data_IF_769251067058
#
_entry.id   IF_769251067058
#
_cell.length_a   1.000
_cell.length_b   1.000
_cell.length_c   1.000
_cell.angle_alpha   90.00
_cell.angle_beta   90.00
_cell.angle_gamma   90.00
#
_symmetry.space_group_name_H-M   'P 1'
#
loop_
_entity.id
_entity.type
_entity.pdbx_description
1 polymer ?
#
# COMPACT_ATOMS: atom_id res chain seq x y z
N UNK A 1 -8.34 -13.04 -2.36
CA UNK A 1 -8.22 -13.03 -4.11
C UNK A 1 -8.93 -15.04 -4.05
N UNK A 2 -10.28 -14.84 -4.40
CA UNK A 2 -11.11 -16.38 -5.38
C UNK A 2 -11.62 -15.56 -6.19
N UNK A 3 -11.40 -15.90 -7.34
CA UNK A 3 -12.14 -15.87 -8.68
C UNK A 3 -11.44 -15.02 -9.71
N UNK A 4 -10.08 -15.76 -9.78
CA UNK A 4 -9.63 -16.11 -11.59
C UNK A 4 -9.19 -17.44 -11.81
N UNK A 5 -10.44 -18.54 -11.74
CA UNK A 5 -10.49 -19.86 -12.02
C UNK A 5 -11.15 -20.42 -12.61
N UNK A 6 -11.71 -21.12 -13.78
CA UNK A 6 -11.94 -21.93 -14.38
C UNK A 6 -12.21 -22.96 -13.65
N UNK A 7 -13.23 -24.16 -12.98
CA UNK A 7 -13.06 -25.20 -11.84
C UNK A 7 -12.08 -25.65 -11.75
N UNK A 8 -10.84 -26.12 -12.96
CA UNK A 8 -10.17 -27.01 -12.91
C UNK A 8 -8.54 -25.94 -12.65
N UNK A 9 -8.44 -24.67 -12.41
CA UNK A 9 -7.56 -23.92 -11.87
C UNK A 9 -7.41 -24.20 -10.85
N UNK A 10 -5.78 -24.48 -9.92
CA UNK A 10 -5.44 -24.46 -8.96
C UNK A 10 -4.25 -23.18 -8.37
N UNK A 11 -3.87 -23.11 -7.55
CA UNK A 11 -2.82 -22.14 -6.69
C UNK A 11 -1.80 -23.11 -6.94
N UNK A 12 -0.64 -22.83 -7.46
CA UNK A 12 0.93 -23.51 -7.60
C UNK A 12 1.69 -22.96 -6.05
N UNK A 13 1.39 -21.28 -6.16
CA UNK A 13 2.09 -21.18 -5.05
C UNK A 13 0.68 -19.59 -4.76
N UNK A 14 1.00 -19.70 -3.50
CA UNK A 14 0.56 -18.01 -3.31
C UNK A 14 1.98 -16.89 -2.63
N UNK A 15 1.19 -15.39 -2.39
CA UNK A 15 2.20 -14.23 -2.91
C UNK A 15 2.82 -14.73 -1.30
N UNK A 16 2.63 -15.64 -0.24
CA UNK A 16 3.83 -16.07 0.87
C UNK A 16 4.85 -16.53 0.18
N UNK A 17 4.17 -17.87 -0.35
CA UNK A 17 5.45 -18.39 -0.90
C UNK A 17 6.35 -18.46 -1.77
N UNK A 18 5.50 -17.54 -2.55
CA UNK A 18 6.96 -16.39 -3.53
C UNK A 18 8.17 -15.68 -2.58
N UNK A 19 7.49 -15.26 -1.52
CA UNK A 19 8.31 -13.94 -0.39
C UNK A 19 7.55 -12.49 -1.50
N UNK A 20 6.47 -12.49 -1.95
CA UNK A 20 5.86 -11.58 -2.56
C UNK A 20 6.11 -10.45 -1.69
N UNK A 21 5.92 -9.25 -2.25
CA UNK A 21 6.32 -8.14 -1.01
C UNK A 21 5.13 -6.69 -1.78
N UNK A 22 3.95 -6.85 -1.66
CA UNK A 22 3.01 -6.36 -1.73
C UNK A 22 2.71 -4.92 -1.48
N UNK A 23 3.91 -4.41 -1.37
CA UNK A 23 4.43 -2.75 -0.42
C UNK A 23 3.31 -1.75 -1.61
N UNK A 24 2.16 -1.00 -0.57
CA UNK A 24 1.85 0.05 -1.13
C UNK A 24 2.40 1.07 -0.60
N UNK A 25 2.49 2.44 -1.18
CA UNK A 25 3.22 3.93 -0.44
C UNK A 25 2.42 4.85 -0.88
N UNK A 26 2.12 6.09 -0.06
CA UNK A 26 1.47 7.37 -0.64
C UNK A 26 2.78 8.19 -1.22
N UNK A 27 2.30 8.61 -2.25
CA UNK A 27 2.99 9.62 -3.02
C UNK A 27 2.72 11.09 -3.02
N UNK A 28 3.30 11.90 -2.78
CA UNK A 28 3.10 13.23 -3.83
C UNK A 28 3.87 14.11 -4.25
N UNK A 29 3.60 15.21 -4.90
CA UNK A 29 4.40 16.10 -6.29
C UNK A 29 5.40 16.80 -5.34
N UNK A 30 6.65 17.07 -5.40
CA UNK A 30 7.34 17.40 -4.81
C UNK A 30 6.86 19.38 -4.67
N UNK A 31 6.69 19.84 -5.68
CA UNK A 31 6.28 21.17 -6.10
C UNK A 31 5.40 21.38 -5.01
N UNK A 32 4.04 20.14 -5.05
CA UNK A 32 2.97 20.63 -4.31
C UNK A 32 3.56 20.09 -2.84
N UNK A 33 3.48 19.31 -2.55
CA UNK A 33 4.46 19.21 -0.87
C UNK A 33 5.34 20.69 -0.38
N UNK A 34 6.07 21.26 -1.21
CA UNK A 34 6.88 22.66 -0.62
C UNK A 34 6.23 23.57 -1.47
N UNK A 35 4.66 23.98 -1.83
CA UNK A 35 3.85 25.13 -1.74
C UNK A 35 2.81 24.81 -0.74
N UNK A 36 2.55 23.48 -0.24
CA UNK A 36 1.33 22.96 0.80
C UNK A 36 1.73 22.40 1.84
N UNK A 37 2.73 22.48 2.76
CA UNK A 37 3.46 21.53 3.66
C UNK A 37 2.02 21.33 4.53
N UNK A 38 1.49 22.15 5.15
CA UNK A 38 0.16 22.03 5.96
C UNK A 38 -0.51 21.00 5.64
N UNK A 39 -1.04 21.11 3.97
CA UNK A 39 -1.77 20.54 3.59
C UNK A 39 -1.47 19.03 3.29
N UNK A 40 -0.10 18.55 3.07
CA UNK A 40 0.35 17.30 3.17
C UNK A 40 0.24 16.41 4.45
N UNK A 41 0.81 17.80 5.71
CA UNK A 41 0.74 16.95 6.93
C UNK A 41 -0.85 16.36 7.37
N UNK A 42 -1.41 17.51 7.24
CA UNK A 42 -2.71 17.09 7.36
C UNK A 42 -3.37 15.88 7.35
N UNK A 43 -3.00 15.74 5.20
CA UNK A 43 -3.67 14.67 4.78
C UNK A 43 -2.96 12.78 5.04
N UNK A 44 -1.45 13.10 5.36
CA UNK A 44 -0.55 12.49 6.21
C UNK A 44 -1.27 11.78 7.59
N UNK A 45 -1.49 12.48 8.74
CA UNK A 45 -2.33 12.43 9.78
C UNK A 45 -3.74 12.20 9.69
N UNK A 46 -4.46 12.22 8.39
CA UNK A 46 -5.82 11.77 8.34
C UNK A 46 -5.77 10.22 7.44
N UNK A 47 -4.91 10.18 6.73
CA UNK A 47 -4.69 8.49 6.07
C UNK A 47 -3.98 7.60 7.43
N UNK A 48 -2.68 8.37 8.43
CA UNK A 48 -2.49 7.34 9.76
C UNK A 48 -3.74 6.87 10.58
N UNK A 49 -4.32 8.00 11.16
CA UNK A 49 -5.53 7.76 11.88
C UNK A 49 -6.82 7.04 11.31
N UNK A 50 -6.85 7.41 9.92
CA UNK A 50 -7.74 6.35 9.45
C UNK A 50 -7.64 5.20 8.80
N UNK A 51 -6.45 4.27 8.88
CA UNK A 51 -5.44 3.23 9.26
C UNK A 51 -5.41 2.62 9.48
N UNK A 52 -5.47 3.18 10.79
CA UNK A 52 -5.70 2.52 12.16
C UNK A 52 -6.89 2.50 13.33
N UNK A 53 -8.33 3.03 12.59
CA UNK A 53 -9.03 2.84 12.75
C UNK A 53 -9.72 1.73 11.72
N UNK A 54 -9.76 1.58 10.74
CA UNK A 54 -9.93 0.63 9.69
C UNK A 54 -9.25 -0.69 9.85
N UNK A 55 -8.16 -0.81 10.83
CA UNK A 55 -7.70 -2.24 10.87
C UNK A 55 -8.27 -2.56 12.22
N UNK A 56 -8.98 -1.56 13.15
CA UNK A 56 -9.92 -2.07 14.21
C UNK A 56 -11.19 -2.53 14.05
N UNK A 57 -12.09 -1.69 12.66
CA UNK A 57 -13.08 -2.44 12.01
C UNK A 57 -13.54 -2.59 10.70
N UNK A 58 -12.65 -3.22 9.94
CA UNK A 58 -12.46 -3.05 8.79
C UNK A 58 -13.83 -3.42 7.67
N UNK A 59 -14.53 -4.09 8.66
CA UNK A 59 -16.17 -4.31 8.17
C UNK A 59 -16.91 -2.93 8.02
N UNK A 60 -16.79 -1.54 8.05
CA UNK A 60 -17.18 -0.17 8.04
C UNK A 60 -16.39 -0.13 6.92
N UNK A 61 -15.27 -0.42 6.47
CA UNK A 61 -14.26 0.17 5.23
C UNK A 61 -14.64 -0.58 4.16
N UNK A 62 -15.59 -1.95 4.06
CA UNK A 62 -15.67 -2.45 3.20
C UNK A 62 -17.26 -2.21 2.38
N UNK A 63 -17.58 -1.91 1.18
CA UNK A 63 -18.62 -2.07 0.39
C UNK A 63 -19.38 -0.27 1.05
N UNK A 64 -18.90 0.50 1.21
CA UNK A 64 -19.13 1.78 2.13
C UNK A 64 -20.24 2.34 1.14
N UNK A 65 -20.02 2.55 -0.18
CA UNK A 65 -21.19 3.28 -1.17
C UNK A 65 -22.05 2.18 -1.79
N UNK A 66 -21.64 0.75 -1.60
CA UNK A 66 -22.54 0.03 -2.26
C UNK A 66 -22.09 -1.42 -2.28
N UNK A 67 -23.79 -2.09 -1.19
CA UNK A 67 -23.95 -3.37 -1.34
C UNK A 67 -24.07 -4.59 -2.10
N UNK A 68 -23.98 -3.82 -3.40
CA UNK A 68 -24.62 -4.71 -4.35
C UNK A 68 -23.34 -4.65 -5.76
N UNK A 69 -23.27 -5.09 -6.75
CA UNK A 69 -22.57 -4.87 -8.19
C UNK A 69 -21.32 -5.84 -7.53
N UNK A 70 -20.09 -5.62 -8.80
CA UNK A 70 -19.46 -6.61 -8.97
C UNK A 70 -18.26 -5.94 -8.32
N UNK A 71 -18.02 -5.02 -7.82
CA UNK A 71 -16.82 -4.32 -6.75
C UNK A 71 -17.54 -4.27 -5.66
N UNK A 72 -18.79 -5.08 -4.74
CA UNK A 72 -19.30 -5.62 -3.30
C UNK A 72 -18.40 -6.96 -3.31
N UNK A 73 -17.94 -6.54 -1.57
CA UNK A 73 -17.35 -7.92 -1.84
C UNK A 73 -18.65 -8.40 -0.43
N UNK A 74 -18.74 -9.94 -0.89
CA UNK A 74 -19.76 -10.75 -0.29
C UNK A 74 -19.15 -12.23 0.42
N UNK A 75 -20.25 -12.59 1.24
CA UNK A 75 -19.74 -13.90 1.93
C UNK A 75 -18.21 -14.44 2.32
N UNK A 76 -17.26 -15.34 1.84
CA UNK A 76 -16.21 -15.54 2.00
C UNK A 76 -15.29 -14.79 1.52
N UNK A 77 -15.89 -14.52 0.30
CA UNK A 77 -15.02 -13.15 -0.22
C UNK A 77 -14.62 -11.61 0.82
N UNK A 78 -15.64 -11.21 1.41
CA UNK A 78 -15.68 -10.31 2.39
C UNK A 78 -14.78 -10.94 3.99
N UNK A 79 -15.22 -11.74 4.36
CA UNK A 79 -14.44 -12.28 5.39
C UNK A 79 -12.85 -12.61 5.28
N UNK A 80 -12.18 -12.99 3.98
CA UNK A 80 -11.08 -12.98 3.77
C UNK A 80 -10.34 -11.37 3.99
N UNK A 81 -11.41 -10.58 2.98
CA UNK A 81 -10.73 -8.52 3.14
C UNK A 81 -10.70 -8.21 4.15
N UNK A 82 -11.97 -8.35 5.05
CA UNK A 82 -11.69 -8.37 6.58
C UNK A 82 -10.27 -8.75 6.88
N UNK A 83 -10.29 -9.91 7.14
CA UNK A 83 -9.19 -10.31 8.11
C UNK A 83 -8.12 -9.90 7.40
N UNK A 84 -7.66 -10.00 6.21
CA UNK A 84 -6.33 -9.19 5.54
C UNK A 84 -6.03 -7.65 6.21
N UNK A 85 -7.29 -7.19 5.93
CA UNK A 85 -7.13 -5.50 6.70
C UNK A 85 -7.02 -5.74 7.70
N UNK A 86 -7.52 -6.40 8.47
CA UNK A 86 -6.99 -6.68 10.11
C UNK A 86 -5.84 -6.88 10.74
N UNK A 87 -4.68 -7.82 9.84
CA UNK A 87 -3.51 -7.85 9.65
C UNK A 87 -2.61 -7.03 9.17
N UNK A 88 -2.89 -5.93 8.53
CA UNK A 88 -2.37 -5.36 7.95
C UNK A 88 -1.67 -3.67 8.24
N UNK A 89 -0.91 -3.19 7.94
CA UNK A 89 0.28 -1.97 8.36
C UNK A 89 -1.14 -0.82 8.42
N UNK A 90 -0.74 -0.34 8.95
CA UNK A 90 -0.98 1.57 9.18
C UNK A 90 -0.24 2.27 7.89
N UNK A 91 -0.65 3.36 7.77
CA UNK A 91 0.47 4.43 7.05
C UNK A 91 0.77 4.95 7.92
N UNK A 92 2.50 4.70 7.85
CA UNK A 92 3.48 4.78 8.89
C UNK A 92 4.22 5.74 7.90
N UNK A 93 5.44 6.63 8.57
CA UNK A 93 6.87 7.12 8.05
C UNK A 93 7.65 5.74 7.54
N UNK A 94 7.96 6.32 6.42
CA UNK A 94 8.94 5.42 5.88
C UNK A 94 10.17 5.35 6.86
N UNK A 95 10.57 4.43 7.23
CA UNK A 95 11.95 3.62 8.01
C UNK A 95 12.70 3.15 7.37
N UNK A 96 13.89 2.36 8.42
CA UNK A 96 15.11 2.30 7.59
C UNK A 96 14.92 0.60 7.11
N UNK A 97 13.86 0.01 7.33
CA UNK A 97 13.69 -1.09 6.64
C UNK A 97 12.98 -0.82 5.61
N UNK A 98 11.97 -0.53 5.06
CA UNK A 98 11.48 0.30 4.17
C UNK A 98 12.61 0.84 2.60
N UNK A 99 13.43 1.81 3.41
CA UNK A 99 14.76 2.22 2.44
C UNK A 99 15.04 0.86 1.82
N UNK A 100 15.92 -0.09 2.64
CA UNK A 100 16.73 -1.34 1.73
C UNK A 100 15.64 -1.80 1.14
N UNK A 101 14.81 -2.09 1.62
CA UNK A 101 13.52 -2.66 0.15
C UNK A 101 13.42 -2.20 -1.33
N UNK A 102 13.07 -0.84 -0.81
CA UNK A 102 13.24 0.22 -2.12
C UNK A 102 14.58 0.29 -2.85
N UNK A 103 15.11 0.21 -2.26
CA UNK A 103 17.20 -0.04 -2.76
C UNK A 103 17.24 -1.41 -3.03
N UNK A 104 16.80 -2.31 -2.70
CA UNK A 104 16.51 -3.08 -3.51
C UNK A 104 16.21 -3.44 -4.60
N UNK A 105 14.70 -3.14 -4.72
CA UNK A 105 13.76 -2.97 -5.71
C UNK A 105 14.44 -1.85 -7.02
N UNK A 106 14.71 -1.17 -6.32
CA UNK A 106 15.82 0.07 -7.30
C UNK A 106 16.90 -0.43 -8.14
N UNK A 107 17.86 -1.58 -7.30
CA UNK A 107 18.96 -2.27 -8.33
C UNK A 107 18.42 -2.88 -9.09
N UNK A 108 17.23 -3.91 -8.97
CA UNK A 108 16.27 -4.99 -10.03
C UNK A 108 15.73 -3.94 -11.16
N UNK A 109 15.63 -2.80 -11.23
CA UNK A 109 15.25 -2.03 -12.22
C UNK A 109 16.27 -1.85 -12.78
N UNK A 110 16.95 -1.43 -12.25
CA UNK A 110 18.08 -0.60 -12.70
C UNK A 110 19.54 -2.23 -13.88
N UNK A 111 19.62 -2.61 -13.14
CA UNK A 111 19.86 -3.93 -13.54
C UNK A 111 19.27 -4.81 -14.85
N UNK A 112 17.74 -4.66 -14.81
CA UNK A 112 16.38 -5.03 -15.97
C UNK A 112 16.88 -4.33 -16.92
N UNK A 113 17.45 -2.93 -16.58
CA UNK A 113 17.23 -1.79 -17.78
C UNK A 113 15.98 -1.31 -17.81
N UNK A 114 15.16 -1.47 -16.88
CA UNK A 114 13.57 -0.52 -16.63
C UNK A 114 13.91 0.46 -16.21
N UNK A 115 14.91 1.05 -15.34
CA UNK A 115 15.75 2.57 -15.67
C UNK A 115 16.92 2.47 -16.00
N UNK A 116 17.03 4.09 -16.44
CA UNK A 116 18.44 4.29 -16.90
C UNK A 116 20.16 4.03 -15.99
N UNK A 117 19.71 4.68 -14.50
CA UNK A 117 20.44 3.99 -13.53
C UNK A 117 19.96 3.64 -11.94
N UNK A 118 19.82 3.54 -11.21
CA UNK A 118 19.50 3.28 -10.17
C UNK A 118 19.03 4.24 -9.47
N UNK A 119 17.66 4.38 -8.89
CA UNK A 119 16.90 5.61 -8.29
C UNK A 119 17.41 6.01 -7.12
N UNK A 120 17.96 7.15 -6.57
CA UNK A 120 18.27 7.60 -5.20
C UNK A 120 16.96 7.54 -4.36
N UNK A 121 16.35 6.65 -3.72
CA UNK A 121 15.22 6.72 -2.92
C UNK A 121 15.42 7.67 -1.62
N UNK A 122 16.27 8.15 -1.16
CA UNK A 122 16.33 8.17 -0.19
C UNK A 122 16.54 10.36 -0.65
N UNK A 123 16.63 10.64 -1.91
CA UNK A 123 16.51 11.99 -2.18
C UNK A 123 14.87 11.95 -2.71
N UNK A 124 13.92 11.04 -2.42
CA UNK A 124 12.51 11.56 -2.63
C UNK A 124 11.63 10.87 -1.50
N UNK A 125 12.25 10.73 -0.44
CA UNK A 125 11.35 10.34 1.12
C UNK A 125 10.90 11.86 1.21
N UNK A 126 10.12 12.21 1.85
CA UNK A 126 9.59 13.20 2.56
C UNK A 126 9.53 12.96 4.46
N UNK A 127 10.11 13.79 4.95
CA UNK A 127 10.10 14.08 6.41
C UNK A 127 8.91 14.63 6.90
N UNK A 128 8.12 14.18 7.48
CA UNK A 128 6.54 14.88 8.10
C UNK A 128 6.95 15.78 8.35
N UNK A 129 7.79 15.70 9.76
CA UNK A 129 8.24 16.73 10.91
C UNK A 129 8.34 17.92 9.82
N UNK A 130 9.25 17.42 9.20
CA UNK A 130 10.21 18.92 9.03
C UNK A 130 9.79 19.31 7.61
N UNK A 131 8.27 19.21 6.92
CA UNK A 131 7.83 19.92 5.84
C UNK A 131 7.65 21.31 6.82
N UNK A 132 7.97 22.60 5.60
CA UNK A 132 7.70 24.20 6.14
C UNK A 132 6.96 24.72 5.44
#
# INVERSE_FOLDING_TARGET
MAEIGSGKAHFVADGAAIGSDNYSLNAVRTGFAEQHPEIVKALYQYLHDASAEEKQDPAAYLNVFTDVGPTAVTGRAKEVQTEFTRKGGTVDPIGPEDIARFEAVAGIYAEQQVTTDKVDVAAHLLDIEKLK
#
